data_IF_549219770434
#
_entry.id   IF_549219770434
#
_cell.length_a   1.000
_cell.length_b   1.000
_cell.length_c   1.000
_cell.angle_alpha   90.00
_cell.angle_beta   90.00
_cell.angle_gamma   90.00
#
_symmetry.space_group_name_H-M   'P 1'
#
loop_
_entity.id
_entity.type
_entity.pdbx_description
1 polymer ?
#
# COMPACT_ATOMS: atom_id res chain seq x y z
N UNK A 1 12.45 4.25 -20.20
CA UNK A 1 12.50 4.83 -18.96
C UNK A 1 11.06 4.31 -18.12
N UNK A 2 11.30 2.58 -17.25
CA UNK A 2 9.94 2.24 -16.80
C UNK A 2 10.37 3.04 -15.22
N UNK A 3 9.37 3.33 -14.77
CA UNK A 3 8.71 3.94 -12.97
C UNK A 3 8.39 2.68 -13.06
N UNK A 4 8.51 2.17 -11.84
CA UNK A 4 8.23 0.73 -11.48
C UNK A 4 6.95 1.03 -10.24
N UNK A 5 6.31 0.28 -10.84
CA UNK A 5 4.60 0.19 -9.93
C UNK A 5 4.93 -1.05 -9.25
N UNK A 6 4.64 -1.54 -8.34
CA UNK A 6 4.44 -2.45 -6.88
C UNK A 6 3.39 -2.65 -6.99
N UNK A 7 2.79 -3.64 -7.17
CA UNK A 7 1.70 -4.40 -6.82
C UNK A 7 1.58 -5.13 -5.24
N UNK A 8 0.92 -5.29 -4.74
CA UNK A 8 0.56 -6.22 -3.78
C UNK A 8 -0.80 -6.57 -3.85
N UNK A 9 -1.05 -8.26 -4.03
CA UNK A 9 -2.08 -8.13 -3.95
C UNK A 9 -2.77 -9.52 -3.34
N UNK A 10 -3.83 -8.88 -1.95
CA UNK A 10 -3.95 -9.31 -0.83
C UNK A 10 -5.07 -10.35 -1.30
N UNK A 11 -5.33 -11.47 -1.27
CA UNK A 11 -6.40 -12.63 -0.81
C UNK A 11 -7.10 -12.95 0.41
N UNK A 12 -8.33 -12.57 0.77
CA UNK A 12 -8.88 -13.04 2.06
C UNK A 12 -10.01 -14.12 1.65
N UNK A 13 -9.91 -15.13 2.64
CA UNK A 13 -10.65 -15.84 2.57
C UNK A 13 -11.93 -15.58 3.49
N UNK A 14 -13.47 -15.79 3.02
CA UNK A 14 -14.43 -15.51 3.85
C UNK A 14 -14.44 -15.68 5.37
N UNK A 15 -14.30 -14.72 6.19
CA UNK A 15 -14.19 -14.30 7.57
C UNK A 15 -15.33 -13.40 8.24
N UNK A 16 -15.66 -12.44 7.37
CA UNK A 16 -16.46 -11.69 7.79
C UNK A 16 -16.83 -9.97 6.35
N UNK A 17 -18.23 -9.64 7.04
CA UNK A 17 -18.82 -8.69 5.87
C UNK A 17 -17.73 -7.43 5.70
N UNK A 18 -17.67 -7.67 3.60
CA UNK A 18 -17.43 -6.30 2.84
C UNK A 18 -17.62 -4.85 3.97
N UNK A 19 -16.89 -5.03 5.67
CA UNK A 19 -17.37 -3.56 6.07
C UNK A 19 -15.62 -2.87 5.15
N UNK A 20 -15.92 -1.64 5.14
CA UNK A 20 -15.06 -0.25 4.71
C UNK A 20 -13.91 -0.73 5.35
N UNK A 21 -12.61 -1.45 4.79
CA UNK A 21 -11.59 -1.78 5.10
C UNK A 21 -10.59 -0.55 5.19
N UNK A 22 -10.13 -0.03 5.60
CA UNK A 22 -9.18 0.70 5.71
C UNK A 22 -7.95 0.48 5.90
N UNK A 23 -6.94 0.73 5.24
CA UNK A 23 -4.88 0.76 4.94
C UNK A 23 -5.09 1.43 5.50
N UNK A 24 -3.61 0.84 6.45
CA UNK A 24 -2.47 1.89 7.10
C UNK A 24 -1.22 1.34 6.15
N UNK A 25 -0.46 2.62 6.25
CA UNK A 25 1.08 2.13 5.48
C UNK A 25 1.93 3.04 6.72
N UNK A 26 2.91 1.63 6.98
CA UNK A 26 4.01 1.80 7.88
C UNK A 26 5.34 1.67 7.20
N UNK A 27 6.12 2.87 7.61
CA UNK A 27 7.16 1.99 7.18
C UNK A 27 8.67 1.76 8.44
N UNK A 28 8.71 0.76 8.25
CA UNK A 28 9.39 -0.35 9.28
C UNK A 28 10.89 0.34 10.15
N UNK A 29 11.82 1.01 8.69
CA UNK A 29 13.03 2.03 9.55
C UNK A 29 13.42 2.57 10.83
N UNK A 30 11.85 2.82 10.90
CA UNK A 30 11.78 4.09 11.96
C UNK A 30 10.23 3.67 12.90
N UNK A 31 9.70 2.48 11.90
CA UNK A 31 8.31 2.45 12.68
C UNK A 31 7.01 3.35 12.79
N UNK A 32 7.66 4.46 11.74
CA UNK A 32 6.99 5.56 11.46
C UNK A 32 5.75 5.14 10.61
N UNK A 33 4.38 5.61 11.32
CA UNK A 33 3.09 5.83 10.28
C UNK A 33 2.77 6.69 9.41
N UNK A 34 2.60 6.28 8.29
CA UNK A 34 2.58 7.43 7.27
C UNK A 34 1.41 7.91 6.41
N UNK A 35 0.24 6.87 6.67
CA UNK A 35 -1.00 7.50 6.54
C UNK A 35 -2.29 6.17 7.15
N UNK A 36 -3.45 6.42 7.23
CA UNK A 36 -4.17 5.34 7.36
C UNK A 36 -5.42 6.25 6.58
N UNK A 37 -5.84 5.31 5.89
CA UNK A 37 -7.07 5.49 4.90
C UNK A 37 -5.94 6.84 4.01
N UNK A 38 -7.12 7.65 3.33
CA UNK A 38 -6.71 8.81 2.78
C UNK A 38 -5.86 9.09 3.69
N UNK A 39 -6.09 9.61 4.82
CA UNK A 39 -5.20 10.75 5.94
C UNK A 39 -3.64 10.44 5.89
N UNK A 40 -2.86 11.33 5.99
CA UNK A 40 -1.60 11.74 5.97
C UNK A 40 -1.00 11.80 7.55
N UNK A 41 -0.55 10.79 7.85
CA UNK A 41 -0.09 11.17 9.28
C UNK A 41 1.29 11.70 9.33
N UNK A 42 2.55 11.18 8.19
CA UNK A 42 3.93 12.23 7.82
C UNK A 42 3.51 13.65 7.79
N UNK A 43 4.84 14.24 8.49
CA UNK A 43 4.60 15.56 7.79
C UNK A 43 5.13 15.44 6.61
N UNK A 44 6.19 14.54 6.06
CA UNK A 44 6.80 14.91 4.64
C UNK A 44 5.34 14.35 3.96
N UNK A 45 5.44 15.64 3.10
CA UNK A 45 4.19 16.11 2.13
C UNK A 45 4.49 14.99 0.48
N UNK A 46 5.80 14.17 0.58
CA UNK A 46 5.83 13.02 -0.40
C UNK A 46 5.30 12.29 -0.59
N UNK A 47 4.75 11.63 0.82
CA UNK A 47 3.67 10.51 1.20
C UNK A 47 2.54 10.52 0.78
N UNK A 48 1.82 9.96 0.11
CA UNK A 48 0.34 10.47 -0.33
C UNK A 48 -0.49 8.96 -0.26
N UNK A 49 -1.67 9.27 0.52
CA UNK A 49 -2.32 7.63 0.34
C UNK A 49 -4.07 8.37 -0.76
N UNK A 50 -3.53 7.72 -2.16
CA UNK A 50 -4.89 7.58 -2.98
C UNK A 50 -5.86 6.65 -2.74
N UNK A 51 -6.99 6.43 -2.97
CA UNK A 51 -8.16 5.67 -3.15
C UNK A 51 -9.59 6.46 -3.55
N UNK A 52 -9.91 5.56 -4.91
CA UNK A 52 -10.89 6.19 -5.51
C UNK A 52 -12.12 5.49 -4.67
N UNK A 53 -12.86 5.92 -4.49
CA UNK A 53 -14.65 5.59 -3.62
C UNK A 53 -14.86 4.39 -3.84
N UNK A 54 -14.80 3.96 -5.32
CA UNK A 54 -15.44 2.38 -6.03
C UNK A 54 -14.03 1.67 -6.55
N UNK A 55 -12.63 2.11 -5.85
CA UNK A 55 -11.68 0.70 -6.15
C UNK A 55 -11.55 -0.25 -4.60
N UNK A 56 -10.96 -1.27 -5.28
CA UNK A 56 -10.54 -1.88 -3.85
C UNK A 56 -9.04 -1.79 -3.81
N UNK A 57 -8.39 -0.84 -5.11
CA UNK A 57 -6.95 -0.76 -4.67
C UNK A 57 -6.83 0.60 -3.73
N UNK A 58 -6.01 0.57 -2.57
CA UNK A 58 -5.14 1.29 -2.15
C UNK A 58 -3.91 1.61 -2.45
N UNK A 59 -3.50 3.49 -2.96
CA UNK A 59 -1.50 3.32 -3.36
C UNK A 59 -1.10 4.11 -2.52
N UNK A 60 -0.52 4.01 -1.68
CA UNK A 60 0.59 4.81 -1.87
C UNK A 60 1.48 5.12 -2.75
N UNK A 61 1.62 6.77 -3.02
CA UNK A 61 2.32 7.75 -4.04
C UNK A 61 3.90 8.21 -2.99
N UNK A 62 4.71 7.55 -3.73
CA UNK A 62 6.21 8.59 -3.02
C UNK A 62 6.92 9.38 -4.02
N UNK A 63 5.78 10.83 -3.88
CA UNK A 63 6.70 12.15 -4.69
C UNK A 63 8.09 12.41 -4.70
N UNK A 64 8.63 12.39 -5.72
CA UNK A 64 10.15 12.65 -5.49
C UNK A 64 11.02 11.35 -4.80
N UNK A 65 10.63 10.83 -5.61
CA UNK A 65 11.71 9.73 -4.46
C UNK A 65 12.86 9.21 -4.63
N UNK A 66 13.83 9.09 -3.42
CA UNK A 66 15.12 9.33 -3.20
C UNK A 66 15.80 8.10 -2.77
N UNK A 67 16.80 7.70 -3.13
CA UNK A 67 17.25 5.96 -2.77
C UNK A 67 17.27 5.72 -1.10
N UNK A 68 17.59 6.93 -0.27
CA UNK A 68 17.45 6.98 0.78
C UNK A 68 15.48 6.26 1.22
N UNK A 69 14.80 6.37 0.39
CA UNK A 69 13.19 5.79 0.67
C UNK A 69 13.44 4.43 0.07
N UNK A 70 14.08 3.76 -0.38
CA UNK A 70 14.07 2.44 -0.30
C UNK A 70 14.25 1.49 1.05
N UNK A 71 13.58 0.48 1.22
CA UNK A 71 13.34 0.00 2.58
C UNK A 71 12.18 -1.11 2.48
N UNK A 72 11.82 -1.56 3.71
CA UNK A 72 10.64 -2.05 3.91
C UNK A 72 9.60 -1.21 4.38
N UNK A 73 8.11 -1.35 4.00
CA UNK A 73 7.18 -0.57 3.84
C UNK A 73 6.21 -2.00 4.49
N UNK A 74 5.17 -1.44 5.38
CA UNK A 74 3.99 -2.51 5.44
C UNK A 74 2.62 -1.88 5.33
N UNK A 75 1.51 -2.37 4.61
CA UNK A 75 0.27 -2.34 4.49
C UNK A 75 -0.53 -3.00 5.75
N UNK A 76 -1.45 -2.38 6.08
CA UNK A 76 -1.63 -2.99 7.96
C UNK A 76 -3.41 -2.85 6.99
N UNK A 77 -4.31 -3.71 7.12
CA UNK A 77 -5.53 -3.95 6.69
C UNK A 77 -6.62 -4.22 8.29
N UNK A 78 -7.38 -2.92 8.19
CA UNK A 78 -8.21 -3.19 9.43
C UNK A 78 -9.40 -4.29 9.58
N UNK A 79 -8.89 -5.70 9.21
CA UNK A 79 -9.92 -6.91 8.96
C UNK A 79 -9.75 -7.12 11.00
N UNK A 80 -10.74 -7.74 11.13
CA UNK A 80 -10.23 -8.96 12.37
C UNK A 80 -10.66 -10.50 12.33
N UNK A 81 -8.98 -10.77 12.34
CA UNK A 81 -7.85 -10.28 13.03
C UNK A 81 -7.19 -9.64 11.80
N UNK A 82 -6.17 -8.50 12.18
CA UNK A 82 -5.89 -7.05 11.03
C UNK A 82 -4.90 -8.54 10.60
N UNK A 83 -4.67 -7.59 9.00
CA UNK A 83 -3.73 -8.37 7.96
C UNK A 83 -2.37 -7.41 7.75
N UNK A 84 -1.46 -7.52 7.97
CA UNK A 84 -0.22 -7.31 7.28
C UNK A 84 0.66 -7.18 6.40
N UNK A 85 0.84 -7.07 5.47
CA UNK A 85 1.93 -7.57 4.61
C UNK A 85 2.75 -6.53 4.09
N UNK A 86 4.11 -7.27 4.30
CA UNK A 86 5.03 -5.94 4.26
C UNK A 86 5.54 -6.35 2.78
N UNK A 87 6.55 -5.26 1.94
CA UNK A 87 6.82 -4.72 1.03
C UNK A 87 8.25 -4.21 0.89
N UNK A 88 9.15 -4.36 0.26
CA UNK A 88 10.47 -4.10 0.06
C UNK A 88 10.52 -3.60 -1.35
N UNK A 89 10.46 -2.13 -1.10
CA UNK A 89 11.09 -0.66 -2.20
C UNK A 89 12.60 -0.54 -1.99
N UNK A 90 12.91 -0.97 -3.22
CA UNK A 90 14.08 -0.75 -4.03
C UNK A 90 14.20 0.60 -4.94
N UNK A 91 14.65 1.73 -4.87
CA UNK A 91 14.63 2.83 -5.58
C UNK A 91 16.54 2.42 -6.32
N UNK A 92 16.52 2.09 -7.80
CA UNK A 92 17.84 2.08 -7.63
C UNK A 92 17.87 3.85 -8.64
N UNK A 93 19.14 4.34 -9.08
CA UNK A 93 19.33 5.63 -9.63
C UNK A 93 19.11 5.01 -11.16
N UNK A 94 17.82 5.82 -11.78
CA UNK A 94 17.66 6.19 -13.02
C UNK A 94 17.83 7.34 -12.91
N UNK A 95 17.97 8.62 -14.30
CA UNK A 95 17.91 9.44 -14.26
C UNK A 95 17.00 10.20 -14.81
N UNK A 96 16.18 10.08 -12.66
CA UNK A 96 14.82 10.52 -13.26
C UNK A 96 14.60 11.42 -11.72
N UNK A 97 15.52 13.00 -12.00
CA UNK A 97 15.30 13.81 -10.29
C UNK A 97 14.23 14.00 -9.66
N UNK A 98 12.86 13.78 -10.34
CA UNK A 98 11.43 13.65 -10.06
C UNK A 98 10.64 12.68 -10.45
N UNK A 99 11.06 11.26 -10.38
CA UNK A 99 10.43 10.05 -10.77
C UNK A 99 9.36 9.97 -9.11
N UNK A 100 7.99 9.52 -9.47
CA UNK A 100 7.08 9.04 -8.07
C UNK A 100 6.68 7.95 -8.26
N UNK A 101 6.99 7.29 -7.22
CA UNK A 101 6.52 5.78 -7.08
C UNK A 101 5.36 5.30 -6.65
N UNK A 102 4.70 4.61 -6.96
CA UNK A 102 3.61 4.29 -6.45
C UNK A 102 3.31 2.14 -6.18
N UNK A 103 3.21 2.08 -4.89
CA UNK A 103 3.08 1.16 -3.94
C UNK A 103 1.65 1.08 -4.10
N UNK A 104 0.89 -0.08 -4.72
CA UNK A 104 -0.79 -0.63 -5.13
C UNK A 104 -0.77 -1.57 -3.95
N UNK A 105 -1.86 -2.03 -3.44
CA UNK A 105 -2.39 -3.17 -2.29
C UNK A 105 -4.00 -2.94 -2.91
N UNK A 106 -4.20 -4.34 -3.56
CA UNK A 106 -5.37 -5.01 -4.02
C UNK A 106 -5.83 -5.71 -2.85
N UNK A 107 -7.24 -6.31 -2.73
CA UNK A 107 -7.58 -7.04 -1.93
C UNK A 107 -8.82 -8.02 -2.88
N UNK A 108 -8.69 -8.84 -2.82
CA UNK A 108 -9.97 -9.40 -3.59
C UNK A 108 -10.20 -10.71 -2.14
N UNK A 109 -11.70 -10.84 -2.85
CA UNK A 109 -12.34 -12.24 -2.10
C UNK A 109 -12.57 -13.30 -2.60
N UNK A 110 -11.82 -14.59 -2.24
CA UNK A 110 -12.44 -15.85 -2.88
C UNK A 110 -13.80 -16.47 -2.77
N UNK A 111 -14.60 -16.05 -3.73
CA UNK A 111 -15.39 -16.92 -3.70
C UNK A 111 -14.96 -18.26 -3.45
N UNK A 112 -15.79 -18.66 -2.66
CA UNK A 112 -15.66 -20.53 -3.16
C UNK A 112 -16.90 -20.38 -3.65
N UNK A 113 -16.40 -20.72 -4.97
CA UNK A 113 -17.54 -21.83 -5.71
C UNK A 113 -17.43 -23.25 -4.99
N UNK A 114 -18.80 -22.79 -4.07
CA UNK A 114 -19.70 -24.14 -4.01
C UNK A 114 -19.45 -25.13 -5.19
N UNK A 115 -18.99 -26.31 -5.17
CA UNK A 115 -19.00 -27.07 -6.28
C UNK A 115 -20.24 -27.87 -6.37
N UNK A 116 -21.23 -27.54 -7.68
CA UNK A 116 -22.14 -28.36 -8.33
C UNK A 116 -21.83 -29.75 -8.39
#
# INVERSE_FOLDING_TARGET
MKIRKLRIDITMEKGGHKLHTIVSWVRHRDIHLLTVGRYTYTSDQRFEAMHSPHAEDWTLRIRYAQRKDSGTYECQISTTPPIGHSVYLNIVDGVCMNASVNVNVSYNFKENVEGN
#
